data_IF_131691071011
#
_entry.id   IF_131691071011
#
_cell.length_a   1.000
_cell.length_b   1.000
_cell.length_c   1.000
_cell.angle_alpha   90.00
_cell.angle_beta   90.00
_cell.angle_gamma   90.00
#
_symmetry.space_group_name_H-M   'P 1'
#
loop_
_entity.id
_entity.type
_entity.pdbx_description
1 polymer ?
#
# COMPACT_ATOMS: atom_id res chain seq x y z
N UNK A 1 1.39 6.22 88.36
CA UNK A 1 2.61 6.80 88.75
C UNK A 1 3.47 7.06 87.91
N UNK A 2 3.37 7.19 86.41
CA UNK A 2 3.98 6.94 85.04
C UNK A 2 4.48 8.74 84.14
N UNK A 3 3.88 9.80 85.14
CA UNK A 3 4.02 10.91 84.43
C UNK A 3 5.45 11.77 84.52
N UNK A 4 6.27 11.09 85.51
CA UNK A 4 7.35 11.73 86.44
C UNK A 4 8.46 11.47 85.38
N UNK A 5 8.60 10.38 84.37
CA UNK A 5 9.72 10.20 83.78
C UNK A 5 9.97 10.12 82.55
N UNK A 6 8.88 10.67 81.69
CA UNK A 6 9.58 11.30 80.52
C UNK A 6 9.88 12.69 80.58
N UNK A 7 9.48 13.51 81.44
CA UNK A 7 10.01 14.88 81.53
C UNK A 7 11.65 15.07 81.70
N UNK A 8 11.97 14.01 82.46
CA UNK A 8 13.52 14.24 83.02
C UNK A 8 14.24 13.98 81.61
N UNK A 9 13.68 12.71 80.88
CA UNK A 9 14.38 11.98 79.45
C UNK A 9 14.83 12.96 78.88
N UNK A 10 13.60 14.04 78.33
CA UNK A 10 13.48 14.92 77.41
C UNK A 10 14.42 16.05 77.94
N UNK A 11 14.64 16.29 79.14
CA UNK A 11 15.38 17.70 79.68
C UNK A 11 17.19 17.17 79.53
N UNK A 12 17.04 15.68 79.79
CA UNK A 12 18.60 15.11 79.95
C UNK A 12 18.67 14.98 78.09
N UNK A 13 18.05 15.21 77.34
CA UNK A 13 18.06 14.76 75.81
C UNK A 13 18.83 16.27 75.31
N UNK A 14 17.85 17.31 75.65
CA UNK A 14 17.86 18.55 75.37
C UNK A 14 19.52 19.66 76.03
N UNK A 15 19.53 19.12 76.93
CA UNK A 15 21.07 19.54 77.41
C UNK A 15 22.34 18.66 76.97
N UNK A 16 22.01 17.49 76.29
CA UNK A 16 22.98 17.07 75.62
C UNK A 16 23.24 17.47 74.01
N UNK A 17 22.04 18.16 73.68
CA UNK A 17 21.80 18.39 72.36
C UNK A 17 22.42 20.18 72.37
N UNK A 18 22.24 20.68 73.80
CA UNK A 18 22.78 22.18 73.90
C UNK A 18 24.21 21.67 73.96
N UNK A 19 25.11 20.83 74.85
CA UNK A 19 26.47 20.51 74.54
C UNK A 19 26.55 20.20 73.66
N UNK A 20 26.41 19.58 72.91
CA UNK A 20 26.84 19.09 71.69
C UNK A 20 26.61 20.25 70.42
N UNK A 21 25.73 20.63 70.75
CA UNK A 21 25.89 22.43 70.02
C UNK A 21 27.03 23.45 70.12
N UNK A 22 26.70 23.47 71.75
CA UNK A 22 28.28 24.58 72.24
C UNK A 22 29.29 24.03 72.11
N UNK A 23 29.55 22.15 71.91
CA UNK A 23 31.07 21.86 71.12
C UNK A 23 31.13 22.22 70.23
N UNK A 24 29.97 21.95 69.07
CA UNK A 24 30.32 22.40 67.81
C UNK A 24 30.47 23.89 67.35
N UNK A 25 29.87 24.55 68.38
CA UNK A 25 30.45 26.33 67.71
C UNK A 25 31.43 26.86 68.40
N UNK A 26 31.98 25.73 69.80
CA UNK A 26 33.40 25.95 70.18
C UNK A 26 34.21 25.46 69.19
N UNK A 27 34.14 24.33 68.36
CA UNK A 27 34.96 24.14 67.13
C UNK A 27 34.93 25.32 65.80
N UNK A 28 33.91 25.83 65.48
CA UNK A 28 33.83 26.39 65.13
C UNK A 28 34.86 27.73 64.57
N UNK A 29 35.20 28.02 66.28
CA UNK A 29 35.95 28.90 66.89
C UNK A 29 37.24 28.51 66.24
N UNK A 30 37.67 27.50 66.68
CA UNK A 30 39.11 26.29 67.05
C UNK A 30 39.49 26.57 64.74
N UNK A 31 39.21 27.17 63.97
CA UNK A 31 39.27 27.58 62.74
C UNK A 31 40.44 29.17 63.22
N UNK A 32 40.23 29.88 64.05
CA UNK A 32 40.87 31.00 64.42
C UNK A 32 42.64 30.59 64.85
N UNK A 33 42.86 29.35 65.62
CA UNK A 33 43.83 29.02 65.28
C UNK A 33 44.27 26.82 66.02
N UNK A 34 44.51 26.15 64.99
CA UNK A 34 44.35 24.79 64.67
C UNK A 34 45.17 24.71 66.11
N UNK A 35 46.44 25.43 66.26
CA UNK A 35 47.59 24.62 66.83
C UNK A 35 46.85 24.10 68.43
N UNK A 36 45.87 26.02 69.29
CA UNK A 36 45.90 25.48 70.67
C UNK A 36 44.70 24.86 70.58
N UNK A 37 43.95 24.57 69.53
CA UNK A 37 42.86 23.27 69.62
C UNK A 37 43.63 22.22 69.92
N UNK A 38 44.59 21.80 69.44
CA UNK A 38 44.90 20.39 69.06
C UNK A 38 46.18 20.18 70.07
N UNK A 39 46.59 21.52 70.91
CA UNK A 39 47.95 21.11 71.60
C UNK A 39 46.82 21.05 73.32
N UNK A 40 45.64 21.72 73.44
CA UNK A 40 44.75 21.65 74.48
C UNK A 40 44.10 19.63 74.76
N UNK A 41 43.71 19.51 73.12
CA UNK A 41 43.28 17.83 73.42
C UNK A 41 44.23 16.86 73.45
N UNK A 42 45.61 17.25 73.11
CA UNK A 42 46.67 16.32 73.62
C UNK A 42 46.99 16.43 74.98
N UNK A 43 47.38 17.75 75.15
CA UNK A 43 47.52 18.01 76.12
C UNK A 43 46.46 17.29 77.32
N UNK A 44 45.21 16.79 77.40
CA UNK A 44 44.46 16.48 77.95
C UNK A 44 44.91 15.02 77.98
N UNK A 45 45.07 14.46 76.98
CA UNK A 45 45.18 13.26 76.42
C UNK A 45 46.46 12.67 77.23
N UNK A 46 47.54 13.49 77.14
CA UNK A 46 48.83 13.43 77.86
C UNK A 46 48.42 13.03 79.59
N UNK A 47 47.99 14.09 79.78
CA UNK A 47 47.54 14.42 81.54
C UNK A 47 46.66 13.69 81.71
N UNK A 48 45.81 12.52 81.39
CA UNK A 48 44.75 12.23 81.67
C UNK A 48 44.66 11.57 83.52
N UNK A 49 45.62 10.90 83.48
CA UNK A 49 45.66 10.48 84.25
C UNK A 49 45.68 11.26 85.87
N UNK A 50 46.67 12.49 86.28
CA UNK A 50 46.54 13.88 87.01
C UNK A 50 44.55 14.61 87.09
N UNK A 51 44.56 14.66 85.59
CA UNK A 51 43.09 15.14 85.73
C UNK A 51 41.94 14.04 86.30
N UNK A 52 41.90 12.79 86.13
CA UNK A 52 41.21 11.95 86.60
C UNK A 52 41.05 11.66 87.91
N UNK A 53 42.44 11.75 88.66
CA UNK A 53 42.60 12.31 90.26
C UNK A 53 42.44 12.76 90.73
N UNK A 54 42.32 13.78 89.99
CA UNK A 54 42.21 15.18 90.41
C UNK A 54 40.65 15.16 91.13
N UNK A 55 39.49 14.84 89.85
CA UNK A 55 38.15 14.89 89.71
C UNK A 55 37.70 13.74 90.46
N UNK A 56 38.09 12.62 90.03
CA UNK A 56 37.21 11.23 90.38
C UNK A 56 38.03 10.68 91.79
N UNK A 57 39.39 10.68 92.28
CA UNK A 57 39.68 10.39 93.68
C UNK A 57 38.45 10.47 94.35
N UNK A 58 38.60 9.76 95.42
CA UNK A 58 38.08 10.25 97.24
C UNK A 58 38.67 10.83 97.97
N UNK A 59 39.76 11.29 98.24
CA UNK A 59 41.00 11.60 98.98
C UNK A 59 40.49 13.57 98.78
N UNK A 60 41.13 14.10 100.32
CA UNK A 60 41.24 15.16 100.58
C UNK A 60 42.01 15.77 99.34
N UNK A 61 40.83 17.15 98.98
CA UNK A 61 41.73 17.81 97.68
C UNK A 61 43.35 18.13 98.06
N UNK A 62 43.40 18.67 99.34
CA UNK A 62 45.21 18.68 99.37
C UNK A 62 46.25 17.34 99.06
N UNK A 63 45.69 16.08 99.37
CA UNK A 63 46.03 15.11 98.83
C UNK A 63 46.40 14.11 97.55
N UNK A 64 45.50 14.91 97.07
CA UNK A 64 45.20 14.89 95.30
C UNK A 64 46.11 15.69 94.92
N UNK A 65 46.29 17.11 95.01
CA UNK A 65 47.48 18.14 94.82
C UNK A 65 49.09 17.48 94.89
N UNK A 66 49.09 17.24 96.68
CA UNK A 66 50.28 16.68 96.90
C UNK A 66 50.67 15.57 95.91
N UNK A 67 49.86 14.60 95.68
CA UNK A 67 49.94 13.27 94.92
C UNK A 67 50.63 13.98 93.55
N UNK A 68 49.31 14.67 92.93
CA UNK A 68 49.86 15.23 91.44
C UNK A 68 51.37 15.89 91.18
N UNK A 69 51.43 16.70 92.22
CA UNK A 69 52.68 17.47 92.31
C UNK A 69 54.08 16.55 92.35
N UNK A 70 53.94 15.50 92.97
CA UNK A 70 55.23 14.73 93.50
C UNK A 70 55.36 13.54 92.15
N UNK A 71 54.25 13.01 91.85
CA UNK A 71 53.93 11.62 90.74
C UNK A 71 54.12 12.28 89.38
N UNK A 72 53.67 13.07 88.54
CA UNK A 72 53.28 13.86 87.71
C UNK A 72 53.51 15.23 87.21
N UNK A 73 55.13 15.75 87.44
CA UNK A 73 56.04 17.01 87.31
C UNK A 73 56.93 16.94 86.32
N UNK A 74 56.49 16.20 84.90
CA UNK A 74 57.29 15.71 84.36
C UNK A 74 56.99 16.58 83.29
N UNK A 75 58.15 17.72 82.96
CA UNK A 75 57.48 18.58 82.06
C UNK A 75 57.77 18.11 80.20
N UNK A 76 58.30 16.91 80.28
CA UNK A 76 58.13 16.60 79.00
C UNK A 76 56.68 15.91 78.45
N UNK A 77 56.69 15.13 79.68
CA UNK A 77 54.80 14.68 79.10
C UNK A 77 53.58 15.80 79.25
N UNK A 78 54.31 16.75 79.89
CA UNK A 78 52.94 17.88 80.58
C UNK A 78 53.09 19.09 79.17
N UNK A 79 54.09 19.46 78.56
CA UNK A 79 54.04 20.22 77.14
C UNK A 79 55.22 19.87 76.11
N UNK A 80 56.15 19.25 76.47
CA UNK A 80 56.65 19.02 75.04
C UNK A 80 55.61 17.98 74.33
N UNK A 81 55.46 16.97 74.37
CA UNK A 81 54.98 15.70 73.78
C UNK A 81 53.65 16.23 73.16
N UNK A 82 52.63 16.52 74.22
CA UNK A 82 51.43 17.57 73.44
C UNK A 82 51.32 18.74 72.44
N UNK A 83 52.66 19.75 72.67
CA UNK A 83 53.28 20.39 71.36
C UNK A 83 53.42 19.82 70.30
N UNK A 84 54.65 18.45 70.32
CA UNK A 84 54.92 17.94 69.25
C UNK A 84 54.03 16.73 68.61
N UNK A 85 53.02 16.48 69.49
CA UNK A 85 51.78 16.12 68.51
C UNK A 85 50.88 16.71 68.36
N UNK A 86 50.94 17.98 68.44
CA UNK A 86 49.54 19.10 68.12
C UNK A 86 50.47 19.68 66.75
N UNK A 87 51.38 19.69 66.53
CA UNK A 87 52.04 20.44 65.59
C UNK A 87 52.35 19.15 64.53
N UNK A 88 52.51 17.94 64.83
CA UNK A 88 52.57 17.35 63.38
C UNK A 88 50.92 16.81 62.94
N UNK A 89 49.68 16.93 63.86
CA UNK A 89 48.46 16.97 63.33
C UNK A 89 48.25 18.15 63.13
N UNK A 90 48.58 19.17 63.11
CA UNK A 90 48.18 20.52 62.39
C UNK A 90 49.15 20.70 61.06
N UNK A 91 49.92 20.02 60.75
CA UNK A 91 51.08 19.76 59.46
C UNK A 91 49.99 18.82 58.74
N UNK A 92 49.94 17.42 59.39
CA UNK A 92 49.43 16.29 58.69
C UNK A 92 48.01 16.29 58.18
N UNK A 93 47.29 16.77 58.70
CA UNK A 93 45.82 16.92 58.40
C UNK A 93 45.49 17.31 57.34
N UNK A 94 45.69 17.97 57.06
CA UNK A 94 45.90 19.14 55.55
C UNK A 94 46.42 18.16 54.42
N UNK A 95 47.31 17.39 54.31
CA UNK A 95 48.47 15.98 53.77
C UNK A 95 46.68 15.07 53.43
N UNK A 96 46.76 14.31 54.62
CA UNK A 96 45.39 13.65 54.79
C UNK A 96 43.95 14.14 53.96
N UNK A 97 43.60 15.12 54.34
CA UNK A 97 42.24 15.78 53.40
C UNK A 97 42.66 15.28 51.99
N UNK A 98 44.05 16.11 51.52
CA UNK A 98 44.27 16.58 49.88
C UNK A 98 44.35 14.53 49.48
N UNK A 99 44.70 13.69 50.23
CA UNK A 99 44.58 12.61 49.52
C UNK A 99 43.38 11.76 49.69
N UNK A 100 42.28 12.29 50.41
CA UNK A 100 41.16 12.06 50.39
C UNK A 100 40.04 12.53 49.23
N UNK A 101 40.69 14.01 49.09
CA UNK A 101 40.01 14.62 47.84
C UNK A 101 40.62 13.74 46.73
N UNK A 102 41.96 13.52 46.55
CA UNK A 102 41.91 13.01 45.35
C UNK A 102 41.61 11.92 44.78
N UNK A 103 41.46 11.06 46.26
CA UNK A 103 40.57 9.80 46.24
C UNK A 103 39.32 9.84 45.38
N UNK A 104 38.68 10.96 46.02
CA UNK A 104 37.10 10.72 45.44
C UNK A 104 37.04 11.61 44.35
N UNK A 105 38.40 12.31 43.62
CA UNK A 105 38.11 13.03 42.38
C UNK A 105 38.04 12.04 41.49
N UNK A 106 39.24 10.92 41.98
CA UNK A 106 39.34 10.24 40.79
C UNK A 106 37.73 8.93 41.16
N UNK A 107 37.27 8.65 41.72
CA UNK A 107 35.92 8.07 41.59
C UNK A 107 34.78 9.38 40.89
N UNK A 108 34.90 10.01 41.32
CA UNK A 108 33.96 11.28 40.60
C UNK A 108 34.48 11.15 38.81
N UNK A 109 35.65 11.14 38.69
CA UNK A 109 36.08 11.17 36.86
C UNK A 109 35.89 9.93 36.57
N UNK A 110 35.39 8.29 37.12
CA UNK A 110 35.34 7.34 36.39
C UNK A 110 34.15 7.40 36.58
N UNK A 111 33.00 7.90 37.64
CA UNK A 111 31.60 7.84 37.36
C UNK A 111 31.15 9.12 35.91
N UNK A 112 31.92 9.78 35.76
CA UNK A 112 31.21 10.72 35.03
C UNK A 112 31.85 10.41 33.41
N UNK A 113 32.77 9.63 33.32
CA UNK A 113 33.03 8.52 32.18
C UNK A 113 32.37 7.44 31.71
N UNK A 114 32.07 6.89 32.89
CA UNK A 114 30.66 5.68 32.69
C UNK A 114 29.42 6.12 32.12
N UNK A 115 29.17 7.57 32.41
CA UNK A 115 27.59 7.72 32.54
C UNK A 115 27.69 8.46 31.05
N UNK A 116 28.80 9.08 29.99
CA UNK A 116 29.13 9.67 29.21
C UNK A 116 29.18 8.54 28.02
N UNK A 117 29.95 7.21 28.41
CA UNK A 117 29.67 5.94 27.61
C UNK A 117 28.58 5.03 27.62
N UNK A 118 27.83 5.44 28.35
CA UNK A 118 26.24 4.78 28.74
C UNK A 118 25.53 5.76 27.69
N UNK A 119 25.76 7.36 28.02
CA UNK A 119 24.49 8.24 27.14
C UNK A 119 25.27 7.72 25.42
N UNK A 120 26.63 7.92 25.51
CA UNK A 120 27.21 7.35 23.92
C UNK A 120 26.37 5.88 23.39
N UNK A 121 26.28 4.92 23.94
CA UNK A 121 26.06 3.45 23.78
C UNK A 121 24.30 3.89 23.38
N UNK A 122 23.48 4.48 23.97
CA UNK A 122 22.48 4.64 24.33
C UNK A 122 21.90 5.68 22.67
N UNK A 123 22.53 6.79 22.42
CA UNK A 123 22.57 7.08 21.38
C UNK A 123 23.17 5.96 20.26
N UNK A 124 23.55 5.43 19.97
CA UNK A 124 24.11 4.17 19.08
C UNK A 124 22.72 3.15 18.54
N UNK A 125 22.49 2.40 20.07
CA UNK A 125 21.49 2.02 19.92
C UNK A 125 19.86 2.70 19.37
N UNK A 126 19.94 4.24 19.68
CA UNK A 126 18.71 4.92 19.22
C UNK A 126 18.76 5.32 17.47
N UNK A 127 20.35 5.42 17.26
CA UNK A 127 20.38 5.12 15.59
C UNK A 127 20.53 3.98 14.95
N UNK A 128 20.56 3.01 15.24
CA UNK A 128 20.63 1.39 14.59
C UNK A 128 18.83 1.32 14.49
N UNK A 129 18.18 1.51 15.90
CA UNK A 129 16.79 1.56 15.79
C UNK A 129 16.00 2.09 14.86
N UNK A 130 16.09 4.04 14.53
CA UNK A 130 15.84 4.33 14.02
C UNK A 130 16.03 4.15 12.60
N UNK A 131 17.30 3.44 11.82
CA UNK A 131 17.89 2.79 10.58
C UNK A 131 17.24 1.87 10.23
N UNK A 132 16.74 1.32 11.24
CA UNK A 132 15.68 -0.04 11.11
C UNK A 132 14.79 0.08 11.04
N UNK A 133 13.64 1.01 11.44
CA UNK A 133 12.64 1.78 11.23
C UNK A 133 12.39 2.01 9.93
N UNK A 134 13.20 2.96 9.43
CA UNK A 134 13.08 3.53 8.19
C UNK A 134 13.53 2.77 6.90
N UNK A 135 14.01 1.24 7.36
CA UNK A 135 14.38 0.40 6.07
C UNK A 135 12.80 -0.70 6.28
N UNK A 136 11.82 -0.52 7.08
CA UNK A 136 11.10 -1.42 7.49
C UNK A 136 9.95 -0.39 7.13
N UNK A 137 10.03 0.85 6.94
CA UNK A 137 8.51 1.54 6.52
C UNK A 137 9.21 1.72 4.89
N UNK A 138 10.37 1.71 4.63
CA UNK A 138 10.84 1.50 3.39
C UNK A 138 9.83 0.35 2.42
N UNK A 139 10.31 -1.06 2.94
CA UNK A 139 9.71 -1.78 2.53
C UNK A 139 8.79 -1.84 2.43
N UNK A 140 8.02 -1.44 3.31
CA UNK A 140 6.40 -1.73 3.73
C UNK A 140 5.54 -0.75 2.72
N UNK A 141 6.10 0.83 1.94
CA UNK A 141 5.80 1.44 1.29
C UNK A 141 5.88 0.90 -0.04
N UNK A 142 7.24 0.04 -0.41
CA UNK A 142 7.31 -0.69 -1.40
C UNK A 142 6.06 -1.63 -2.11
N UNK A 143 5.73 -2.53 -0.76
CA UNK A 143 5.19 -3.55 -1.04
C UNK A 143 3.65 -2.67 -0.88
N UNK A 144 3.45 -1.61 -0.68
CA UNK A 144 2.22 -0.83 -0.84
C UNK A 144 2.23 -0.46 -2.28
N UNK A 145 3.15 0.07 -2.75
CA UNK A 145 3.25 0.23 -4.33
C UNK A 145 3.11 -1.23 -5.38
N UNK A 146 3.51 -2.26 -4.71
CA UNK A 146 3.47 -3.31 -5.25
C UNK A 146 1.61 -3.70 -5.42
N UNK A 147 1.24 -3.61 -4.26
CA UNK A 147 0.20 -4.03 -4.40
C UNK A 147 -0.94 -3.04 -5.28
N UNK A 148 -0.68 -1.87 -5.45
CA UNK A 148 -1.29 -0.52 -5.71
C UNK A 148 -1.23 -1.15 -7.91
N UNK A 149 0.73 -1.51 -7.88
CA UNK A 149 0.59 -2.34 -8.99
C UNK A 149 -0.16 -3.20 -9.51
N UNK A 150 -0.12 -4.53 -8.62
CA UNK A 150 -0.98 -5.85 -9.00
C UNK A 150 -2.59 -5.04 -9.29
N UNK A 151 -3.65 -4.13 -8.42
CA UNK A 151 -4.17 -3.57 -8.30
C UNK A 151 -4.62 -2.96 -9.78
N UNK A 152 -3.64 -2.45 -10.65
CA UNK A 152 -3.54 -1.60 -11.90
C UNK A 152 -3.43 -2.86 -13.19
N UNK A 153 -2.78 -3.53 -12.74
CA UNK A 153 -2.40 -4.76 -13.46
C UNK A 153 -3.56 -5.93 -13.96
N UNK A 154 -4.78 -5.72 -12.85
CA UNK A 154 -5.64 -6.48 -12.88
C UNK A 154 -6.98 -5.74 -13.65
N UNK A 155 -6.77 -4.16 -13.60
CA UNK A 155 -8.06 -3.60 -13.86
C UNK A 155 -7.45 -3.55 -15.49
N UNK A 156 -6.23 -3.14 -15.95
CA UNK A 156 -5.57 -3.65 -17.18
C UNK A 156 -6.23 -4.57 -17.99
N UNK A 157 -6.12 -5.86 -16.92
CA UNK A 157 -6.61 -7.22 -17.86
C UNK A 157 -8.12 -7.07 -17.89
N UNK A 158 -8.32 -6.61 -17.21
CA UNK A 158 -10.01 -6.47 -17.54
C UNK A 158 -10.42 -5.64 -18.65
N UNK A 159 -10.01 -4.76 -18.73
CA UNK A 159 -10.10 -3.10 -19.72
C UNK A 159 -9.86 -4.08 -21.03
N UNK A 160 -8.99 -4.75 -21.16
CA UNK A 160 -8.30 -5.67 -22.31
C UNK A 160 -9.01 -6.55 -22.58
N UNK A 161 -9.58 -7.37 -22.06
CA UNK A 161 -10.56 -8.53 -22.33
C UNK A 161 -12.18 -7.51 -22.89
N UNK A 162 -12.60 -6.49 -21.69
CA UNK A 162 -13.29 -5.58 -22.30
C UNK A 162 -13.10 -5.13 -23.85
N UNK A 163 -12.04 -4.55 -23.95
CA UNK A 163 -11.76 -4.70 -25.36
C UNK A 163 -11.80 -5.40 -26.58
N UNK A 164 -11.18 -6.97 -26.35
CA UNK A 164 -11.00 -7.87 -26.82
C UNK A 164 -12.74 -8.01 -27.69
N UNK A 165 -13.61 -8.20 -26.49
CA UNK A 165 -15.08 -8.48 -26.99
C UNK A 165 -15.28 -7.77 -27.48
N UNK A 166 -14.89 -6.26 -27.43
CA UNK A 166 -15.90 -5.25 -28.43
C UNK A 166 -15.19 -5.40 -29.75
N UNK A 167 -13.81 -5.92 -29.70
CA UNK A 167 -13.17 -6.10 -31.17
C UNK A 167 -13.87 -7.31 -31.76
N UNK A 168 -14.31 -8.41 -31.51
CA UNK A 168 -14.61 -9.41 -31.68
C UNK A 168 -16.15 -9.35 -32.50
N UNK A 169 -17.07 -8.46 -31.49
CA UNK A 169 -18.26 -8.35 -31.77
C UNK A 169 -18.14 -7.37 -33.04
N UNK A 170 -17.59 -6.24 -33.26
CA UNK A 170 -17.35 -5.27 -34.14
C UNK A 170 -16.97 -5.98 -35.68
N UNK A 171 -15.79 -7.33 -35.08
CA UNK A 171 -15.72 -8.11 -36.63
C UNK A 171 -17.00 -8.64 -37.10
N UNK A 172 -17.82 -9.67 -35.96
CA UNK A 172 -19.23 -9.84 -36.61
C UNK A 172 -20.10 -8.78 -37.59
N UNK A 173 -20.58 -8.03 -36.86
CA UNK A 173 -20.86 -6.60 -37.30
C UNK A 173 -20.33 -6.43 -38.76
N UNK A 174 -18.72 -5.91 -38.83
CA UNK A 174 -18.38 -6.13 -40.36
C UNK A 174 -18.47 -7.09 -41.11
N UNK A 175 -18.52 -8.57 -40.87
CA UNK A 175 -18.55 -9.15 -41.54
C UNK A 175 -20.63 -9.72 -42.24
N UNK A 176 -21.30 -9.03 -41.51
CA UNK A 176 -22.61 -8.91 -41.89
C UNK A 176 -22.71 -8.33 -42.51
N UNK A 177 -22.55 -6.45 -42.46
CA UNK A 177 -22.55 -5.86 -43.36
C UNK A 177 -22.01 -5.90 -45.25
N UNK A 178 -20.58 -6.94 -44.31
CA UNK A 178 -20.16 -7.13 -46.18
C UNK A 178 -21.08 -8.09 -46.44
N UNK A 179 -21.32 -8.91 -45.79
CA UNK A 179 -22.64 -9.90 -46.50
C UNK A 179 -23.76 -9.19 -47.31
N UNK A 180 -24.48 -8.27 -46.33
CA UNK A 180 -25.65 -7.33 -47.00
C UNK A 180 -25.11 -6.25 -48.42
N UNK A 181 -23.63 -5.92 -47.89
CA UNK A 181 -22.82 -5.24 -49.61
C UNK A 181 -22.82 -6.05 -50.51
N UNK A 182 -22.55 -7.16 -50.39
CA UNK A 182 -22.29 -8.11 -51.26
C UNK A 182 -23.59 -8.26 -52.01
N UNK A 183 -24.77 -8.74 -51.86
CA UNK A 183 -25.88 -8.85 -52.05
C UNK A 183 -26.65 -7.82 -52.69
N UNK A 184 -26.98 -6.64 -52.37
CA UNK A 184 -26.88 -5.30 -52.68
C UNK A 184 -25.86 -4.90 -54.32
N UNK A 185 -24.88 -5.74 -54.48
CA UNK A 185 -24.10 -5.54 -55.20
C UNK A 185 -24.44 -6.16 -56.62
N UNK A 186 -24.62 -7.39 -55.75
CA UNK A 186 -25.37 -8.45 -56.85
C UNK A 186 -26.98 -7.99 -57.49
N UNK A 187 -27.64 -7.48 -56.16
CA UNK A 187 -28.95 -7.08 -56.92
C UNK A 187 -28.55 -5.79 -57.83
N UNK A 188 -27.75 -4.86 -57.67
CA UNK A 188 -27.50 -3.69 -58.70
C UNK A 188 -26.76 -4.39 -60.09
N UNK A 189 -26.02 -5.21 -59.96
CA UNK A 189 -25.81 -5.97 -60.92
C UNK A 189 -26.19 -6.79 -62.29
N UNK A 190 -27.76 -7.31 -61.25
CA UNK A 190 -28.29 -7.68 -62.04
C UNK A 190 -29.50 -6.72 -62.71
N UNK A 191 -29.70 -5.27 -62.20
CA UNK A 191 -30.44 -4.35 -62.52
C UNK A 191 -30.13 -3.41 -63.52
N UNK A 192 -28.40 -3.21 -63.86
CA UNK A 192 -27.36 -2.37 -64.77
C UNK A 192 -27.42 -3.25 -65.78
N UNK A 193 -27.70 -4.49 -66.21
CA UNK A 193 -27.43 -5.15 -67.83
C UNK A 193 -28.36 -4.77 -68.31
N UNK A 194 -29.69 -4.23 -68.08
CA UNK A 194 -30.62 -4.25 -69.23
C UNK A 194 -31.84 -2.85 -69.16
N UNK A 195 -31.43 -1.70 -68.93
CA UNK A 195 -31.76 -0.59 -69.31
C UNK A 195 -31.79 -0.06 -70.40
N UNK A 196 -33.14 -0.87 -71.43
CA UNK A 196 -33.67 -0.19 -72.95
C UNK A 196 -34.97 0.16 -71.84
N UNK A 197 -35.26 1.61 -71.53
CA UNK A 197 -36.75 2.12 -71.48
C UNK A 197 -37.74 1.86 -72.33
N UNK A 198 -38.25 0.78 -72.21
CA UNK A 198 -39.41 0.38 -72.68
C UNK A 198 -40.37 1.71 -73.45
N UNK A 199 -41.22 2.05 -74.04
CA UNK A 199 -42.08 2.95 -74.23
C UNK A 199 -42.87 2.66 -72.94
N UNK A 200 -44.13 3.72 -72.91
CA UNK A 200 -45.31 3.33 -72.05
C UNK A 200 -46.33 2.67 -72.98
N UNK A 201 -46.26 2.62 -73.70
CA UNK A 201 -47.43 1.74 -74.48
C UNK A 201 -47.26 0.66 -74.48
N UNK A 202 -45.44 0.21 -74.99
CA UNK A 202 -44.67 -1.26 -74.86
C UNK A 202 -44.89 -1.88 -73.44
N UNK A 203 -44.92 -1.38 -72.74
CA UNK A 203 -44.96 -1.66 -71.41
C UNK A 203 -46.35 -2.20 -71.12
N UNK A 204 -47.33 -1.39 -71.13
CA UNK A 204 -48.71 -2.09 -71.18
C UNK A 204 -49.16 -3.05 -72.18
N UNK A 205 -48.89 -3.12 -72.92
CA UNK A 205 -48.63 -4.27 -73.95
C UNK A 205 -48.36 -5.57 -73.32
N UNK A 206 -47.11 -5.80 -72.54
CA UNK A 206 -46.41 -6.38 -72.20
C UNK A 206 -46.58 -6.73 -71.10
N UNK A 207 -47.27 -6.42 -70.21
CA UNK A 207 -48.32 -6.03 -68.93
C UNK A 207 -49.80 -7.28 -69.60
N UNK A 208 -50.19 -6.51 -70.32
CA UNK A 208 -51.55 -7.20 -70.94
C UNK A 208 -51.14 -8.73 -71.39
N UNK A 209 -50.23 -9.12 -72.13
CA UNK A 209 -49.56 -9.93 -73.04
C UNK A 209 -49.11 -11.38 -70.97
N UNK A 210 -48.33 -10.56 -69.98
CA UNK A 210 -47.97 -11.10 -69.12
C UNK A 210 -49.05 -11.94 -68.41
N UNK A 211 -50.34 -10.90 -68.09
CA UNK A 211 -51.62 -11.64 -67.44
C UNK A 211 -52.16 -12.87 -68.76
N UNK A 212 -52.13 -12.51 -69.59
CA UNK A 212 -52.86 -13.61 -70.45
C UNK A 212 -51.75 -14.75 -70.19
N UNK A 213 -50.46 -14.31 -70.45
CA UNK A 213 -49.24 -15.46 -69.88
C UNK A 213 -49.60 -16.71 -68.97
N UNK A 214 -50.14 -16.06 -67.93
CA UNK A 214 -50.71 -16.11 -66.57
C UNK A 214 -51.08 -17.90 -66.57
N UNK A 215 -52.88 -17.31 -67.37
CA UNK A 215 -53.60 -18.36 -67.34
C UNK A 215 -52.84 -19.19 -68.36
N UNK A 216 -51.68 -19.62 -68.98
CA UNK A 216 -51.58 -20.58 -69.74
C UNK A 216 -50.86 -21.73 -68.65
N UNK A 217 -51.06 -22.62 -69.16
CA UNK A 217 -50.27 -24.27 -67.94
C UNK A 217 -48.79 -23.88 -68.43
N UNK A 218 -48.17 -23.37 -69.54
CA UNK A 218 -46.86 -22.94 -69.81
C UNK A 218 -46.16 -22.04 -68.07
N UNK A 219 -47.16 -21.03 -68.06
CA UNK A 219 -46.17 -20.66 -66.85
C UNK A 219 -46.66 -21.19 -65.60
N UNK A 220 -46.88 -22.73 -64.85
CA UNK A 220 -46.29 -23.23 -63.98
C UNK A 220 -45.09 -23.43 -64.21
N UNK A 221 -44.98 -23.90 -65.02
CA UNK A 221 -43.23 -24.19 -65.23
C UNK A 221 -42.12 -23.12 -65.24
N UNK A 222 -42.69 -21.88 -65.38
CA UNK A 222 -41.64 -20.42 -65.68
C UNK A 222 -40.94 -20.34 -64.71
N UNK A 223 -41.07 -20.53 -63.19
CA UNK A 223 -40.80 -20.33 -62.11
C UNK A 223 -39.46 -21.26 -62.05
N UNK A 224 -39.39 -22.37 -62.49
CA UNK A 224 -38.32 -23.79 -63.09
C UNK A 224 -37.72 -23.28 -63.46
N UNK A 225 -37.68 -22.97 -64.68
CA UNK A 225 -37.40 -22.63 -65.93
C UNK A 225 -36.58 -21.41 -65.48
N UNK A 226 -37.31 -20.27 -65.39
CA UNK A 226 -37.25 -18.60 -65.23
C UNK A 226 -35.76 -19.11 -64.94
N UNK A 227 -35.86 -19.68 -63.17
CA UNK A 227 -34.76 -19.67 -62.18
C UNK A 227 -33.37 -20.39 -63.00
N UNK A 228 -33.66 -21.90 -63.48
CA UNK A 228 -32.43 -22.36 -64.30
C UNK A 228 -32.13 -21.80 -65.65
N UNK A 229 -32.44 -21.02 -65.90
CA UNK A 229 -31.79 -20.18 -67.03
C UNK A 229 -31.33 -19.10 -66.60
N UNK A 230 -31.85 -17.91 -65.65
CA UNK A 230 -31.42 -16.92 -65.10
C UNK A 230 -30.26 -17.46 -64.73
N UNK A 231 -29.63 -18.47 -63.79
CA UNK A 231 -28.64 -19.10 -62.92
C UNK A 231 -27.65 -19.67 -63.60
N UNK A 232 -27.72 -20.64 -64.66
CA UNK A 232 -27.13 -21.54 -65.47
C UNK A 232 -27.13 -21.58 -67.04
N UNK A 233 -27.99 -20.73 -67.39
CA UNK A 233 -28.14 -20.31 -68.83
C UNK A 233 -28.85 -21.81 -69.15
N UNK A 234 -29.57 -22.53 -69.00
CA UNK A 234 -29.73 -24.15 -68.98
C UNK A 234 -31.54 -24.63 -68.75
N UNK A 235 -31.53 -25.06 -69.20
CA UNK A 235 -33.07 -25.76 -68.73
C UNK A 235 -33.29 -27.04 -68.10
N UNK A 236 -34.05 -27.04 -66.82
CA UNK A 236 -33.95 -28.27 -66.24
C UNK A 236 -33.93 -29.39 -67.07
N UNK A 237 -33.36 -30.33 -66.74
CA UNK A 237 -33.23 -31.84 -67.22
C UNK A 237 -34.77 -32.93 -67.69
N UNK A 238 -35.49 -32.59 -66.64
CA UNK A 238 -37.30 -33.05 -66.98
C UNK A 238 -38.20 -32.01 -67.57
N UNK A 239 -37.62 -31.30 -68.56
CA UNK A 239 -38.75 -30.08 -69.05
C UNK A 239 -38.98 -30.83 -70.07
N UNK A 240 -40.32 -31.50 -70.56
CA UNK A 240 -40.75 -31.73 -71.78
C UNK A 240 -40.33 -31.12 -72.94
N UNK A 241 -39.69 -31.20 -74.28
CA UNK A 241 -39.84 -30.32 -75.16
C UNK A 241 -40.81 -29.69 -75.48
N UNK A 242 -41.99 -30.08 -75.90
CA UNK A 242 -43.15 -28.97 -76.12
C UNK A 242 -43.20 -27.75 -74.78
N UNK A 243 -43.09 -27.32 -74.37
CA UNK A 243 -42.76 -26.86 -72.93
C UNK A 243 -42.01 -25.46 -73.70
N UNK A 244 -40.44 -26.07 -73.72
CA UNK A 244 -38.99 -25.68 -74.50
C UNK A 244 -39.79 -24.52 -75.70
N UNK A 245 -40.50 -25.34 -76.27
CA UNK A 245 -40.84 -25.12 -78.26
C UNK A 245 -41.65 -23.86 -77.69
N UNK A 246 -42.89 -24.31 -76.41
CA UNK A 246 -43.96 -23.17 -76.42
C UNK A 246 -43.76 -22.17 -75.88
N UNK A 247 -42.40 -22.12 -74.91
CA UNK A 247 -41.76 -20.62 -74.81
C UNK A 247 -40.91 -20.08 -75.65
N UNK A 248 -40.35 -20.37 -76.38
CA UNK A 248 -39.74 -20.46 -77.80
C UNK A 248 -40.59 -19.46 -78.64
N UNK A 249 -41.51 -20.15 -78.76
CA UNK A 249 -42.66 -19.38 -80.27
C UNK A 249 -43.26 -18.60 -79.13
N UNK A 250 -42.96 -18.33 -77.96
CA UNK A 250 -44.05 -17.37 -77.31
C UNK A 250 -43.11 -15.95 -77.06
N UNK A 251 -42.22 -16.20 -77.71
CA UNK A 251 -40.55 -15.58 -76.91
C UNK A 251 -40.25 -14.87 -75.93
N UNK A 252 -40.79 -15.77 -74.69
CA UNK A 252 -39.81 -16.11 -73.99
C UNK A 252 -38.45 -16.41 -73.74
N UNK A 253 -37.81 -17.12 -74.21
CA UNK A 253 -36.78 -17.95 -74.24
C UNK A 253 -36.25 -17.80 -75.26
N UNK A 254 -34.47 -17.93 -76.12
CA UNK A 254 -33.59 -18.08 -77.20
C UNK A 254 -32.73 -19.05 -76.54
N UNK A 255 -32.78 -19.80 -77.77
CA UNK A 255 -32.00 -21.20 -77.79
C UNK A 255 -30.83 -20.27 -78.61
N UNK A 256 -29.29 -20.66 -78.03
CA UNK A 256 -28.52 -19.42 -78.56
C UNK A 256 -27.06 -20.61 -78.60
N UNK A 257 -26.88 -21.27 -79.80
CA UNK A 257 -25.98 -22.38 -80.49
C UNK A 257 -24.48 -21.49 -80.64
N UNK A 258 -23.42 -21.87 -79.44
CA UNK A 258 -22.02 -21.43 -79.60
C UNK A 258 -21.11 -22.26 -80.65
N UNK A 259 -20.74 -22.04 -81.68
CA UNK A 259 -20.08 -22.53 -82.40
C UNK A 259 -19.04 -23.26 -82.29
N UNK A 260 -18.07 -21.90 -81.65
CA UNK A 260 -16.97 -22.19 -81.08
C UNK A 260 -16.61 -22.71 -80.05
N UNK A 261 -17.91 -22.96 -78.96
CA UNK A 261 -17.18 -23.89 -77.75
C UNK A 261 -18.08 -25.36 -77.99
N UNK A 262 -19.00 -25.48 -79.28
CA UNK A 262 -20.04 -26.55 -79.36
C UNK A 262 -20.82 -26.83 -78.08
N UNK A 263 -21.29 -25.45 -77.10
CA UNK A 263 -22.26 -25.70 -76.61
C UNK A 263 -23.79 -24.70 -76.98
N UNK A 264 -24.75 -25.84 -76.87
CA UNK A 264 -26.16 -24.86 -76.72
C UNK A 264 -26.68 -24.58 -75.54
N UNK A 265 -26.85 -23.17 -75.37
CA UNK A 265 -28.08 -22.70 -73.92
C UNK A 265 -28.81 -21.82 -74.58
N UNK A 266 -29.55 -21.83 -73.33
CA UNK A 266 -31.12 -20.82 -74.01
C UNK A 266 -30.70 -19.42 -72.31
N UNK A 267 -31.18 -18.30 -72.78
CA UNK A 267 -31.48 -16.98 -72.41
C UNK A 267 -32.94 -16.28 -72.59
N UNK A 268 -33.26 -15.70 -71.54
CA UNK A 268 -34.11 -15.56 -71.46
C UNK A 268 -34.27 -13.95 -72.74
N UNK A 269 -35.33 -13.98 -73.29
CA UNK A 269 -35.79 -12.45 -74.44
C UNK A 269 -35.68 -11.46 -73.65
N UNK A 270 -35.57 -10.36 -74.28
CA UNK A 270 -36.30 -8.73 -73.43
C UNK A 270 -37.50 -9.30 -73.09
N UNK A 271 -38.59 -9.55 -73.48
CA UNK A 271 -40.03 -10.26 -73.26
C UNK A 271 -40.17 -11.11 -71.87
N UNK A 272 -39.17 -12.11 -71.83
CA UNK A 272 -39.27 -13.20 -71.09
C UNK A 272 -38.39 -12.52 -69.52
N UNK A 273 -37.36 -11.65 -69.64
CA UNK A 273 -37.31 -11.14 -68.49
C UNK A 273 -38.04 -10.15 -67.89
N UNK A 274 -39.03 -9.22 -69.12
CA UNK A 274 -40.08 -8.66 -68.25
C UNK A 274 -40.72 -9.38 -67.24
N UNK A 275 -41.13 -10.90 -68.18
CA UNK A 275 -42.11 -11.66 -67.72
C UNK A 275 -41.36 -12.37 -66.29
N UNK A 276 -39.98 -12.44 -66.51
CA UNK A 276 -39.40 -13.01 -65.01
C UNK A 276 -39.24 -12.01 -63.95
N UNK A 277 -38.97 -10.67 -64.03
CA UNK A 277 -38.86 -9.26 -63.04
C UNK A 277 -40.43 -9.69 -62.41
N UNK A 278 -41.55 -9.73 -63.03
CA UNK A 278 -43.05 -9.51 -62.62
C UNK A 278 -42.92 -10.81 -61.72
N UNK A 279 -42.49 -11.61 -62.16
CA UNK A 279 -42.96 -13.12 -61.37
C UNK A 279 -42.44 -13.35 -60.31
N UNK A 280 -41.23 -12.60 -59.80
CA UNK A 280 -40.21 -13.02 -59.23
C UNK A 280 -40.86 -11.51 -57.87
N UNK A 281 -41.10 -10.72 -58.65
CA UNK A 281 -41.90 -9.45 -57.57
C UNK A 281 -43.27 -9.91 -57.37
N UNK A 282 -44.12 -10.25 -58.16
CA UNK A 282 -45.57 -10.95 -57.27
C UNK A 282 -45.29 -12.04 -55.98
N UNK A 283 -44.59 -13.04 -55.83
CA UNK A 283 -44.19 -13.43 -54.91
C UNK A 283 -43.71 -13.13 -53.73
N UNK A 284 -42.35 -12.46 -53.98
CA UNK A 284 -41.86 -11.18 -52.53
C UNK A 284 -43.40 -10.55 -52.38
N UNK A 285 -43.80 -9.86 -52.99
CA UNK A 285 -44.64 -9.39 -52.62
C UNK A 285 -46.05 -10.19 -50.99
N UNK A 286 -46.20 -11.55 -51.73
CA UNK A 286 -46.96 -12.46 -51.22
C UNK A 286 -46.25 -12.70 -49.88
N UNK A 287 -45.05 -12.90 -50.09
CA UNK A 287 -44.23 -13.54 -49.02
C UNK A 287 -44.37 -12.40 -47.63
N UNK A 288 -43.45 -11.09 -48.16
CA UNK A 288 -43.87 -10.02 -47.07
C UNK A 288 -45.03 -9.86 -46.17
N UNK A 289 -45.95 -10.15 -46.85
CA UNK A 289 -47.91 -9.89 -46.43
C UNK A 289 -47.90 -11.63 -45.43
N UNK A 290 -47.34 -12.45 -45.44
CA UNK A 290 -47.36 -13.76 -44.60
C UNK A 290 -46.25 -13.59 -43.61
N UNK A 291 -45.21 -13.08 -43.63
CA UNK A 291 -44.42 -12.83 -42.54
C UNK A 291 -44.77 -11.38 -41.41
N UNK A 292 -45.22 -10.88 -42.34
CA UNK A 292 -46.04 -9.60 -41.27
C UNK A 292 -47.13 -10.22 -40.58
N UNK A 293 -47.93 -11.51 -40.85
CA UNK A 293 -49.27 -11.96 -40.01
C UNK A 293 -48.53 -12.76 -38.68
N UNK A 294 -47.44 -13.22 -38.91
CA UNK A 294 -47.14 -13.83 -38.10
C UNK A 294 -46.58 -13.22 -36.74
N UNK A 295 -45.65 -11.64 -37.11
CA UNK A 295 -45.46 -11.10 -36.07
C UNK A 295 -46.37 -10.48 -35.40
N UNK A 296 -47.71 -10.57 -35.42
CA UNK A 296 -49.15 -10.31 -34.78
C UNK A 296 -49.96 -10.94 -33.39
N UNK A 297 -48.81 -12.32 -33.33
CA UNK A 297 -49.29 -13.09 -32.17
C UNK A 297 -48.51 -12.64 -30.57
N UNK A 298 -49.35 -12.46 -29.98
CA UNK A 298 -49.02 -11.63 -28.60
C UNK A 298 -48.72 -12.53 -27.76
N UNK A 299 -47.37 -12.54 -27.22
CA UNK A 299 -47.17 -12.75 -26.04
C UNK A 299 -46.41 -11.95 -24.93
#
# INVERSE_FOLDING_TARGET
MEIFSQTDVGKHLKKMKEFINTFFQASNERLRNPLIFYFFISWIAFNWRPIITLFLSEKKIEERINYIGTNFNDIQLTLYYPLFVSLGYVILLPYFTLLIEKIVQLAKIGRKNNYVNEKISDFVGKQKIAKEERKYEQEKAGNAEISELNTRIEELLRTNDEKQKSIDSLKIDLTNEKKERNKYEQYISLDSQDDLEYSIELKKQLDEEYEDFLKTEVSTYFERIGTEISQFKSIPKNTELIIIEKLIYSGLIKKVDDDENQRTYFILTKKGKYFWKNYVMSKNILTQQESEREDDLPF
#
